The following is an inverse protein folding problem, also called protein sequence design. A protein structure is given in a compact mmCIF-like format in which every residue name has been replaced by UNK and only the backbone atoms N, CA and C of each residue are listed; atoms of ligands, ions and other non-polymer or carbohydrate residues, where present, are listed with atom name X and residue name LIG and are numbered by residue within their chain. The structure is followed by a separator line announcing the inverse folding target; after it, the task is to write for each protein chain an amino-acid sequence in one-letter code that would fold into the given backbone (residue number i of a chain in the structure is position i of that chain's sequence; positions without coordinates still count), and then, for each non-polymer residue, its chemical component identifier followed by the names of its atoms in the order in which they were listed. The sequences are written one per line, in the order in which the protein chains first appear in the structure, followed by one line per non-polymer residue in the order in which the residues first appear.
data_IF_385867045851
#
_entry.id   IF_385867045851
#
_cell.length_a   1.000
_cell.length_b   1.000
_cell.length_c   1.000
_cell.angle_alpha   90.00
_cell.angle_beta   90.00
_cell.angle_gamma   90.00
#
_symmetry.space_group_name_H-M   'P 1'
#
loop_
_entity.id
_entity.type
_entity.pdbx_description
1 polymer ?
#
# COMPACT_ATOMS: atom_id res chain seq x y z
N UNK A 1 -12.22 10.59 -19.75
CA UNK A 1 -12.57 9.51 -19.11
C UNK A 1 -11.87 8.92 -17.93
N UNK A 2 -12.01 8.15 -17.30
CA UNK A 2 -10.29 7.66 -16.32
C UNK A 2 -11.31 6.15 -16.36
N UNK A 3 -10.67 4.93 -16.69
CA UNK A 3 -10.76 4.16 -15.97
C UNK A 3 -9.89 3.73 -14.74
N UNK A 4 -10.86 3.48 -13.52
CA UNK A 4 -10.29 2.78 -12.30
C UNK A 4 -10.14 1.36 -12.13
N UNK A 5 -9.41 0.65 -11.50
CA UNK A 5 -9.53 -0.58 -11.77
C UNK A 5 -8.90 -0.62 -9.60
N UNK A 6 -9.33 -2.15 -9.44
CA UNK A 6 -9.45 -2.68 -7.96
C UNK A 6 -7.92 -3.51 -8.05
N UNK A 7 -7.22 -3.83 -8.21
CA UNK A 7 -6.32 -4.78 -8.22
C UNK A 7 -5.15 -5.26 -7.06
N UNK A 8 -5.72 -5.51 -5.74
CA UNK A 8 -5.09 -5.40 -4.80
C UNK A 8 -4.14 -6.97 -4.51
N UNK A 9 -3.71 -7.45 -5.65
CA UNK A 9 -3.17 -8.69 -6.01
C UNK A 9 -1.64 -7.74 -6.46
N UNK A 10 -1.61 -6.68 -6.61
CA UNK A 10 -0.44 -5.86 -6.93
C UNK A 10 1.28 -6.53 -6.70
N UNK A 11 1.42 -6.47 -5.92
CA UNK A 11 2.29 -6.77 -4.64
C UNK A 11 3.09 -8.14 -4.92
N UNK A 12 2.06 -8.95 -5.31
CA UNK A 12 2.28 -10.58 -5.25
C UNK A 12 2.90 -10.51 -7.04
N UNK A 13 2.04 -10.11 -7.61
CA UNK A 13 2.07 -10.17 -9.20
C UNK A 13 3.52 -9.29 -9.34
N UNK A 14 3.80 -8.24 -8.81
CA UNK A 14 5.29 -7.91 -8.67
C UNK A 14 6.47 -9.16 -8.40
N UNK A 15 6.10 -9.87 -7.69
CA UNK A 15 6.97 -11.50 -6.66
C UNK A 15 6.94 -12.08 -8.00
N UNK A 16 5.73 -12.03 -8.42
CA UNK A 16 5.82 -13.38 -9.54
C UNK A 16 6.33 -12.85 -11.33
N UNK A 17 5.95 -11.65 -11.47
CA UNK A 17 6.75 -10.90 -12.26
C UNK A 17 6.37 -11.83 -13.64
N UNK A 18 5.18 -12.30 -13.97
CA UNK A 18 4.25 -13.46 -14.75
C UNK A 18 3.11 -12.17 -15.54
N UNK A 19 2.88 -12.15 -16.73
CA UNK A 19 2.11 -11.49 -17.71
C UNK A 19 0.83 -12.37 -17.42
N UNK A 20 0.65 -13.89 -16.94
CA UNK A 20 -0.39 -14.68 -17.08
C UNK A 20 -0.44 -14.90 -15.47
N UNK A 21 0.40 -14.25 -14.38
CA UNK A 21 0.06 -14.58 -12.96
C UNK A 21 -1.57 -14.48 -13.24
N UNK A 22 -2.33 -15.58 -12.10
CA UNK A 22 -3.40 -15.88 -11.55
C UNK A 22 -3.05 -15.68 -10.27
N UNK A 23 -4.06 -14.57 -9.51
CA UNK A 23 -3.89 -14.18 -7.83
C UNK A 23 -4.54 -15.68 -7.47
N UNK A 24 -4.17 -15.63 -6.29
CA UNK A 24 -4.54 -17.10 -4.91
C UNK A 24 -6.11 -16.50 -4.83
N UNK A 25 -6.91 -17.45 -4.32
CA UNK A 25 -8.31 -17.15 -4.41
C UNK A 25 -8.37 -15.98 -3.80
N UNK A 26 -8.04 -16.13 -2.32
CA UNK A 26 -8.11 -15.07 -1.26
C UNK A 26 -7.92 -13.76 -1.79
N UNK A 27 -7.10 -13.43 -2.95
CA UNK A 27 -6.46 -11.87 -3.43
C UNK A 27 -7.94 -11.65 -4.80
N UNK A 28 -8.04 -12.69 -5.49
CA UNK A 28 -9.39 -12.48 -6.38
C UNK A 28 -10.72 -12.65 -5.59
N UNK A 29 -11.31 -13.03 -4.55
CA UNK A 29 -12.04 -12.77 -3.31
C UNK A 29 -12.06 -11.09 -3.18
N UNK A 30 -10.57 -10.90 -2.65
CA UNK A 30 -10.76 -9.47 -2.16
C UNK A 30 -11.26 -8.23 -3.18
N UNK A 31 -10.26 -8.39 -4.38
CA UNK A 31 -10.71 -8.09 -5.80
C UNK A 31 -12.42 -7.53 -6.32
N UNK A 32 -12.94 -8.92 -6.41
CA UNK A 32 -14.07 -9.07 -6.42
C UNK A 32 -15.44 -8.45 -5.29
N UNK A 33 -14.69 -8.34 -3.71
CA UNK A 33 -15.83 -8.08 -2.79
C UNK A 33 -15.41 -6.27 -3.12
N UNK A 34 -14.46 -6.09 -3.25
CA UNK A 34 -14.16 -4.88 -2.92
C UNK A 34 -13.58 -3.92 -4.20
N UNK A 35 -14.32 -4.45 -5.41
CA UNK A 35 -14.13 -3.51 -6.59
C UNK A 35 -14.38 -2.40 -6.95
N UNK A 36 -15.64 -2.11 -5.98
CA UNK A 36 -15.82 -0.87 -6.12
C UNK A 36 -15.11 0.35 -5.08
N UNK A 37 -13.92 0.19 -4.43
CA UNK A 37 -13.69 0.97 -3.86
C UNK A 37 -12.83 2.50 -4.72
N UNK A 38 -12.54 2.19 -5.52
CA UNK A 38 -12.14 3.20 -7.10
C UNK A 38 -13.84 4.50 -6.97
N UNK A 39 -14.83 4.06 -6.61
CA UNK A 39 -15.61 5.08 -6.82
C UNK A 39 -15.98 5.99 -5.41
N UNK A 40 -14.79 5.89 -4.32
CA UNK A 40 -14.70 6.80 -3.12
C UNK A 40 -13.66 7.86 -3.85
N UNK A 41 -12.87 7.85 -4.72
CA UNK A 41 -12.52 8.61 -5.05
C UNK A 41 -12.40 9.26 -6.98
N UNK A 42 -13.18 8.97 -7.78
CA UNK A 42 -13.54 9.00 -8.96
C UNK A 42 -14.34 10.05 -9.15
N UNK A 43 -14.48 10.56 -10.51
CA UNK A 43 -15.00 11.83 -11.02
C UNK A 43 -16.24 11.54 -11.55
N UNK A 44 -16.95 12.70 -11.59
CA UNK A 44 -18.43 12.56 -12.55
C UNK A 44 -17.45 12.08 -13.57
N UNK A 45 -18.12 11.11 -14.45
CA UNK A 45 -18.14 10.11 -15.70
C UNK A 45 -16.63 9.91 -16.22
N UNK A 46 -15.97 9.29 -14.81
CA UNK A 46 -15.08 8.05 -14.64
C UNK A 46 -15.62 6.71 -14.82
N UNK A 47 -15.29 5.86 -15.05
CA UNK A 47 -15.46 4.37 -14.55
C UNK A 47 -15.04 3.63 -14.12
N UNK A 48 -15.34 2.62 -13.16
CA UNK A 48 -14.76 1.19 -12.23
C UNK A 48 -15.02 -0.21 -13.05
N UNK A 49 -14.28 -0.27 -13.47
CA UNK A 49 -14.02 -1.91 -13.53
C UNK A 49 -14.13 -2.94 -12.70
N UNK A 50 -15.36 -3.40 -12.55
CA UNK A 50 -15.84 -4.52 -11.78
C UNK A 50 -15.98 -5.95 -12.63
N UNK A 51 -16.37 -6.48 -11.60
CA UNK A 51 -16.56 -8.27 -12.18
C UNK A 51 -17.72 -7.98 -12.17
N UNK A 52 -18.70 -8.03 -11.24
CA UNK A 52 -20.69 -7.75 -10.92
C UNK A 52 -20.91 -6.57 -10.83
N UNK A 53 -21.64 -5.86 -11.83
CA UNK A 53 -21.65 -3.86 -11.70
C UNK A 53 -23.08 -3.96 -10.59
N UNK A 54 -23.93 -4.39 -10.66
CA UNK A 54 -24.82 -4.87 -9.43
C UNK A 54 -24.58 -4.97 -8.13
N UNK A 55 -23.22 -5.56 -7.80
CA UNK A 55 -22.79 -6.10 -6.56
C UNK A 55 -21.84 -5.11 -6.10
N UNK A 56 -21.45 -4.38 -6.82
CA UNK A 56 -20.21 -3.19 -6.62
C UNK A 56 -21.39 -1.95 -6.36
N UNK A 57 -22.41 -1.62 -6.59
CA UNK A 57 -23.58 -0.54 -6.54
C UNK A 57 -24.12 -1.08 -5.48
N UNK A 58 -24.30 -2.30 -5.14
CA UNK A 58 -24.68 -2.35 -3.65
C UNK A 58 -24.58 -2.27 -2.36
N UNK A 59 -22.59 -2.85 -2.67
CA UNK A 59 -21.88 -2.41 -1.59
C UNK A 59 -20.81 -0.70 -1.39
N UNK A 60 -21.15 -0.50 -2.62
CA UNK A 60 -20.86 1.04 -2.83
C UNK A 60 -21.77 2.25 -1.72
N UNK A 61 -23.03 1.95 -2.55
CA UNK A 61 -24.01 2.17 -1.45
C UNK A 61 -24.59 2.43 -0.10
N UNK A 62 -23.93 0.89 0.37
CA UNK A 62 -23.88 0.74 1.48
C UNK A 62 -23.30 1.32 2.84
N UNK A 63 -21.95 1.77 1.97
CA UNK A 63 -20.37 2.61 2.21
C UNK A 63 -21.39 3.95 2.41
N UNK A 64 -21.75 4.67 1.11
CA UNK A 64 -21.97 5.70 1.24
C UNK A 64 -23.06 6.26 2.41
N UNK A 65 -23.87 5.26 2.52
CA UNK A 65 -25.22 5.39 3.03
C UNK A 65 -24.35 5.60 4.73
N UNK A 66 -23.33 4.80 4.76
CA UNK A 66 -22.52 4.29 6.49
C UNK A 66 -22.23 6.07 5.83
N UNK A 67 -21.26 6.52 5.58
CA UNK A 67 -20.79 7.69 5.71
C UNK A 67 -22.02 8.71 5.82
N UNK A 68 -22.68 8.94 5.39
CA UNK A 68 -23.76 9.66 5.77
C UNK A 68 -24.00 9.89 7.14
N UNK A 69 -24.67 8.77 7.74
CA UNK A 69 -25.41 8.12 8.85
C UNK A 69 -24.07 8.48 10.08
N UNK A 70 -22.99 8.93 9.64
CA UNK A 70 -21.86 9.26 10.72
C UNK A 70 -21.71 10.42 10.60
N UNK A 71 -22.41 11.44 9.60
CA UNK A 71 -21.90 12.85 9.49
C UNK A 71 -20.67 13.00 9.20
N UNK A 72 -19.85 11.94 8.42
CA UNK A 72 -18.37 12.19 7.92
C UNK A 72 -18.63 12.79 5.93
N UNK A 73 -19.70 12.75 5.73
CA UNK A 73 -19.60 13.22 4.50
C UNK A 73 -21.51 13.77 4.33
N UNK A 74 -21.53 14.81 3.96
CA UNK A 74 -22.71 15.27 3.43
C UNK A 74 -23.38 15.08 2.40
N UNK A 75 -22.68 15.00 1.73
CA UNK A 75 -22.86 14.40 -0.15
C UNK A 75 -21.69 13.53 -0.23
N UNK A 76 -22.11 12.49 -1.12
CA UNK A 76 -21.36 11.25 -1.63
C UNK A 76 -20.33 12.30 -2.84
N UNK A 77 -18.98 11.61 -3.52
CA UNK A 77 -18.30 11.64 -4.20
C UNK A 77 -19.73 10.64 -5.89
N UNK A 78 -19.54 11.71 -6.46
CA UNK A 78 -20.47 10.40 -7.65
C UNK A 78 -21.57 9.66 -7.43
N UNK A 79 -22.64 10.75 -7.26
CA UNK A 79 -24.27 10.19 -6.66
C UNK A 79 -24.23 8.83 -7.84
N UNK A 80 -23.69 8.72 -8.91
CA UNK A 80 -24.00 7.48 -10.04
C UNK A 80 -22.19 6.97 -10.38
N UNK A 81 -21.90 6.64 -9.58
CA UNK A 81 -20.49 5.91 -10.20
C UNK A 81 -20.41 4.85 -11.08
N UNK A 82 -20.35 4.74 -12.44
CA UNK A 82 -20.85 3.87 -13.62
C UNK A 82 -19.78 3.20 -13.23
N UNK A 83 -20.11 1.81 -13.39
CA UNK A 83 -19.50 0.66 -12.86
C UNK A 83 -19.46 -0.29 -14.50
N UNK A 84 -18.62 -1.10 -14.54
CA UNK A 84 -18.72 -1.55 -15.98
C UNK A 84 -17.64 -2.74 -15.83
N UNK A 85 -18.59 -4.01 -16.45
CA UNK A 85 -18.01 -4.96 -16.82
C UNK A 85 -16.87 -5.30 -17.94
N UNK A 86 -15.95 -6.23 -17.88
CA UNK A 86 -14.81 -6.59 -18.75
C UNK A 86 -15.53 -6.53 -20.11
N UNK A 87 -16.99 -7.57 -20.47
CA UNK A 87 -16.88 -7.77 -21.36
C UNK A 87 -17.39 -6.40 -22.37
N UNK A 88 -18.05 -5.26 -21.66
CA UNK A 88 -18.57 -4.52 -22.08
C UNK A 88 -17.09 -3.79 -23.05
N UNK A 89 -17.60 -3.13 -24.30
CA UNK A 89 -16.43 -2.99 -25.12
C UNK A 89 -16.91 -1.66 -25.60
N UNK A 90 -17.55 -0.97 -25.51
CA UNK A 90 -17.84 0.22 -25.89
C UNK A 90 -17.26 1.10 -24.93
N UNK A 91 -16.66 1.64 -23.90
CA UNK A 91 -16.14 2.47 -23.36
C UNK A 91 -14.61 3.12 -23.50
N UNK A 92 -14.01 1.82 -24.32
CA UNK A 92 -12.40 2.29 -24.64
C UNK A 92 -12.06 2.89 -25.43
N UNK A 93 -13.43 3.70 -26.28
CA UNK A 93 -13.07 4.85 -27.12
C UNK A 93 -13.16 6.45 -26.49
N UNK A 94 -14.25 6.17 -25.64
CA UNK A 94 -14.25 7.42 -24.39
C UNK A 94 -13.07 7.66 -23.08
N UNK A 95 -12.20 6.38 -23.14
CA UNK A 95 -10.89 6.55 -22.02
C UNK A 95 -10.13 7.28 -22.56
N UNK A 96 -9.74 8.05 -22.30
CA UNK A 96 -8.47 8.61 -21.75
C UNK A 96 -7.40 8.71 -20.42
N UNK A 97 -7.42 8.13 -19.71
CA UNK A 97 -6.97 7.44 -18.78
C UNK A 97 -7.31 6.05 -18.11
N UNK A 98 -5.92 5.21 -17.74
CA UNK A 98 -6.19 4.43 -17.57
C UNK A 98 -5.60 4.11 -15.74
N UNK A 99 -6.24 4.10 -14.75
CA UNK A 99 -5.62 4.26 -13.41
C UNK A 99 -5.77 2.54 -12.25
N UNK A 100 -4.84 1.95 -12.96
CA UNK A 100 -5.47 0.28 -11.47
C UNK A 100 -4.56 1.00 -10.25
N UNK A 101 -5.07 0.09 -9.31
CA UNK A 101 -4.61 0.17 -8.24
C UNK A 101 -3.08 0.14 -8.21
N UNK A 102 -2.37 -0.43 -8.82
CA UNK A 102 -1.24 -0.78 -9.29
C UNK A 102 -1.00 -1.42 -10.84
N UNK A 103 0.50 -1.11 -11.33
CA UNK A 103 0.87 -1.36 -12.17
C UNK A 103 1.67 -2.76 -12.23
N UNK A 104 1.39 -3.55 -12.98
CA UNK A 104 2.18 -4.91 -13.26
C UNK A 104 2.31 -5.66 -14.54
N UNK A 105 2.62 -6.69 -14.58
CA UNK A 105 2.57 -7.34 -15.77
C UNK A 105 1.02 -7.71 -16.23
N UNK A 106 0.56 -8.23 -15.43
CA UNK A 106 -1.13 -8.91 -15.44
C UNK A 106 -2.01 -8.29 -15.54
N UNK A 107 -2.26 -6.86 -15.02
CA UNK A 107 -3.07 -5.94 -15.36
C UNK A 107 -2.94 -5.17 -16.21
N UNK A 108 -1.55 -5.15 -17.09
CA UNK A 108 -1.30 -4.64 -18.09
C UNK A 108 -1.50 -5.54 -19.66
N UNK A 109 -1.81 -7.06 -18.85
CA UNK A 109 -1.90 -8.02 -20.37
C UNK A 109 -3.23 -8.18 -19.94
N UNK A 110 -4.10 -7.93 -18.85
CA UNK A 110 -5.46 -8.06 -18.90
C UNK A 110 -6.02 -6.76 -19.72
N UNK A 111 -5.48 -5.43 -19.30
CA UNK A 111 -6.17 -4.28 -20.10
C UNK A 111 -5.96 -4.57 -21.85
N UNK A 112 -4.69 -5.02 -22.32
CA UNK A 112 -4.60 -5.42 -23.93
C UNK A 112 -5.53 -6.10 -24.31
N UNK A 113 -5.96 -7.41 -23.62
CA UNK A 113 -7.18 -8.88 -23.65
C UNK A 113 -8.29 -7.73 -24.07
N UNK A 114 -8.18 -6.98 -23.52
CA UNK A 114 -9.41 -6.03 -23.31
C UNK A 114 -9.20 -4.90 -24.38
N UNK A 115 -8.54 -4.90 -25.14
CA UNK A 115 -8.35 -3.72 -26.34
C UNK A 115 -7.70 -2.65 -26.24
N UNK A 116 -7.32 -2.50 -25.03
CA UNK A 116 -6.36 -0.82 -24.37
C UNK A 116 -5.07 -1.27 -25.10
N UNK A 117 -4.35 -0.01 -26.03
CA UNK A 117 -3.58 -0.15 -26.51
C UNK A 117 -2.21 1.38 -25.88
N UNK A 118 -1.15 1.44 -25.92
CA UNK A 118 -0.73 2.72 -25.82
C UNK A 118 -0.93 4.06 -26.57
N UNK A 119 -0.89 5.25 -25.84
CA UNK A 119 -0.22 5.13 -24.64
C UNK A 119 -1.27 5.31 -23.49
N UNK A 120 -2.43 4.87 -23.52
CA UNK A 120 -2.80 4.17 -22.41
C UNK A 120 -2.63 3.69 -21.45
N UNK A 121 -1.90 2.44 -22.09
CA UNK A 121 -0.76 1.80 -21.39
C UNK A 121 0.63 1.73 -20.78
N UNK A 122 1.17 1.70 -20.00
CA UNK A 122 2.21 1.69 -19.88
C UNK A 122 3.64 0.58 -20.48
N UNK A 123 4.34 1.45 -21.09
CA UNK A 123 5.19 0.12 -22.05
C UNK A 123 5.75 -0.71 -20.77
N UNK A 124 6.42 -2.01 -21.92
CA UNK A 124 7.05 -3.35 -20.45
C UNK A 124 8.42 -2.60 -19.76
N UNK A 125 9.06 -1.60 -20.36
CA UNK A 125 9.84 -0.59 -19.48
C UNK A 125 10.07 -0.08 -18.44
N UNK A 126 8.56 0.65 -18.86
CA UNK A 126 8.17 1.06 -17.32
C UNK A 126 7.48 0.18 -16.36
N UNK A 127 6.87 -0.43 -16.48
CA UNK A 127 6.25 -1.84 -15.74
C UNK A 127 7.73 -2.35 -15.47
N UNK A 128 8.52 -2.75 -16.03
CA UNK A 128 9.94 -3.41 -15.25
C UNK A 128 10.40 -2.48 -14.13
N UNK A 129 10.49 -1.16 -14.51
CA UNK A 129 10.75 0.00 -13.66
C UNK A 129 10.17 0.02 -12.35
N UNK A 130 9.02 0.29 -13.05
CA UNK A 130 7.60 0.02 -11.40
C UNK A 130 8.41 -0.95 -10.38
N UNK A 131 8.82 -2.50 -11.30
CA UNK A 131 9.05 -3.20 -10.04
C UNK A 131 10.33 -3.08 -9.49
N UNK A 132 11.09 -2.48 -10.39
CA UNK A 132 12.30 -2.68 -9.68
C UNK A 132 12.40 -1.60 -8.45
N UNK A 133 11.78 -0.35 -8.55
CA UNK A 133 11.68 0.81 -7.51
C UNK A 133 10.48 0.14 -6.41
N UNK A 134 9.83 -0.64 -6.54
CA UNK A 134 8.83 -1.53 -6.06
C UNK A 134 9.75 -2.77 -4.72
N UNK A 135 10.43 -2.99 -5.00
CA UNK A 135 11.60 -3.84 -4.61
C UNK A 135 12.01 -3.22 -3.22
N UNK A 136 11.85 -3.56 -2.10
CA UNK A 136 12.01 -3.22 -0.72
C UNK A 136 13.39 -2.54 -0.46
N UNK A 137 14.53 -3.17 -1.40
CA UNK A 137 15.69 -2.41 -1.32
C UNK A 137 15.44 -0.71 -1.64
N UNK A 138 14.59 -0.45 -2.35
CA UNK A 138 14.46 1.47 -2.55
C UNK A 138 14.36 2.36 -1.65
N UNK A 139 13.53 1.08 -0.12
CA UNK A 139 13.35 1.86 1.01
C UNK A 139 14.73 2.19 1.85
N UNK A 140 15.15 0.90 1.71
CA UNK A 140 16.91 0.62 2.28
C UNK A 140 17.82 1.88 1.75
N UNK A 141 17.91 2.24 0.49
CA UNK A 141 18.36 2.79 0.12
C UNK A 141 17.97 4.35 0.31
N UNK A 142 16.72 4.73 0.20
CA UNK A 142 16.22 5.97 0.42
C UNK A 142 16.07 6.59 2.26
N UNK A 143 16.67 5.77 2.87
CA UNK A 143 16.22 5.41 4.79
C UNK A 143 17.44 6.46 4.78
N UNK A 144 18.64 6.07 4.75
CA UNK A 144 20.09 7.30 5.59
C UNK A 144 19.96 8.46 4.74
N UNK A 145 19.31 8.81 3.78
CA UNK A 145 18.91 10.17 2.64
C UNK A 145 18.20 10.86 3.40
N UNK A 146 17.19 10.02 3.98
CA UNK A 146 16.04 11.30 4.99
C UNK A 146 16.49 11.12 6.46
N UNK A 147 17.08 9.95 6.85
CA UNK A 147 17.42 10.20 8.60
C UNK A 147 17.98 11.60 9.10
N UNK A 148 17.64 11.90 10.56
CA UNK A 148 18.31 13.16 11.06
C UNK A 148 17.94 12.86 12.47
N UNK A 149 18.46 13.79 13.03
CA UNK A 149 18.01 13.39 14.42
C UNK A 149 16.43 13.28 15.25
N UNK A 150 16.42 12.44 16.63
CA UNK A 150 15.42 11.88 16.42
C UNK A 150 14.53 10.93 15.58
N UNK A 151 15.27 10.45 14.36
CA UNK A 151 15.05 9.44 13.36
C UNK A 151 15.88 7.87 13.85
N UNK A 152 15.50 6.69 13.63
CA UNK A 152 16.08 5.67 13.78
C UNK A 152 15.81 4.73 12.32
N UNK A 153 16.17 3.58 12.49
CA UNK A 153 15.97 2.86 10.96
C UNK A 153 17.09 2.32 10.44
N UNK A 154 17.54 1.13 10.20
CA UNK A 154 17.95 0.52 9.35
C UNK A 154 17.73 -1.11 8.60
N UNK A 155 18.34 -0.79 7.00
CA UNK A 155 17.74 -2.18 7.02
C UNK A 155 18.80 -2.67 5.46
N UNK A 156 18.76 -4.23 5.67
CA UNK A 156 20.08 -4.95 4.81
C UNK A 156 19.29 -5.78 3.82
N UNK A 157 19.93 -5.66 2.54
CA UNK A 157 19.73 -6.63 1.42
C UNK A 157 20.47 -8.08 1.77
N UNK A 158 20.04 -8.59 1.55
CA UNK A 158 21.04 -10.18 1.98
C UNK A 158 20.76 -11.33 0.96
N UNK A 159 21.65 -11.89 0.08
CA UNK A 159 21.55 -12.40 -1.21
C UNK A 159 21.90 -13.81 -0.81
N UNK A 160 22.35 -14.27 0.41
CA UNK A 160 22.94 -15.54 0.90
C UNK A 160 21.82 -15.43 2.62
N UNK A 161 22.56 -16.40 2.62
CA UNK A 161 21.64 -17.40 4.26
C UNK A 161 22.97 -17.14 5.43
N UNK A 162 24.15 -16.33 5.19
CA UNK A 162 25.38 -16.14 5.53
C UNK A 162 25.73 -14.84 6.39
N UNK A 163 25.07 -13.73 5.19
CA UNK A 163 24.85 -12.68 5.55
C UNK A 163 23.47 -12.61 6.42
N UNK A 164 22.53 -13.35 6.48
CA UNK A 164 21.14 -12.80 7.21
C UNK A 164 22.02 -13.32 8.74
N UNK A 165 22.85 -14.38 8.91
CA UNK A 165 23.09 -15.25 10.02
C UNK A 165 24.69 -13.97 10.55
N UNK A 166 25.18 -13.19 10.06
CA UNK A 166 26.25 -12.45 10.43
C UNK A 166 25.32 -10.77 10.87
N UNK A 167 24.52 -10.56 10.40
CA UNK A 167 23.44 -9.38 11.39
C UNK A 167 22.95 -10.15 12.36
N UNK A 168 22.19 -11.76 12.27
CA UNK A 168 22.45 -11.96 14.13
C UNK A 168 23.40 -12.00 15.28
N UNK A 169 24.53 -11.58 14.67
CA UNK A 169 25.83 -11.58 15.44
C UNK A 169 25.97 -9.91 16.02
N UNK A 170 25.57 -9.18 15.46
CA UNK A 170 25.11 -7.12 15.54
C UNK A 170 23.55 -7.03 16.41
N UNK A 171 22.55 -8.18 16.24
CA UNK A 171 21.29 -7.82 16.52
C UNK A 171 20.68 -8.81 17.16
N UNK A 172 19.93 -8.65 18.71
CA UNK A 172 19.62 -10.22 19.34
C UNK A 172 17.99 -10.45 18.39
N UNK A 173 17.36 -9.46 17.83
CA UNK A 173 15.97 -9.86 16.65
C UNK A 173 15.84 -9.11 15.34
N UNK A 174 15.49 -9.84 14.87
CA UNK A 174 15.56 -9.38 13.40
C UNK A 174 14.16 -9.40 12.87
N UNK A 175 14.15 -8.87 12.12
CA UNK A 175 12.71 -8.94 10.78
C UNK A 175 13.12 -8.66 9.47
N UNK A 176 12.78 -10.24 9.03
CA UNK A 176 12.79 -10.66 7.67
C UNK A 176 11.76 -10.35 6.60
N UNK A 177 11.95 -9.61 5.42
CA UNK A 177 10.95 -9.43 4.63
C UNK A 177 11.11 -9.68 3.26
N UNK A 178 10.17 -10.45 2.52
CA UNK A 178 10.46 -10.38 1.29
C UNK A 178 10.38 -9.45 0.36
N UNK A 179 11.47 -9.58 -0.62
CA UNK A 179 11.38 -8.17 -1.20
C UNK A 179 10.12 -7.07 -2.31
N UNK A 180 9.09 -7.98 -2.35
CA UNK A 180 7.51 -7.49 -3.14
C UNK A 180 6.71 -8.97 -2.55
N UNK A 181 5.89 -8.36 -1.40
CA UNK A 181 5.08 -8.73 -0.73
C UNK A 181 3.91 -8.03 0.24
N UNK A 182 2.58 -8.33 -0.06
CA UNK A 182 1.90 -7.64 0.82
C UNK A 182 1.33 -7.96 2.27
N UNK A 183 0.87 -7.34 3.07
CA UNK A 183 -0.36 -7.72 4.14
C UNK A 183 0.63 -8.47 5.41
N UNK A 184 1.39 -8.62 5.51
CA UNK A 184 2.38 -9.22 6.15
C UNK A 184 2.79 -10.57 6.07
N UNK A 185 2.48 -11.25 5.12
CA UNK A 185 2.67 -12.79 4.18
C UNK A 185 4.29 -12.94 4.32
N UNK A 186 4.89 -11.65 3.71
CA UNK A 186 6.02 -12.02 3.65
C UNK A 186 7.31 -11.40 4.37
N UNK A 187 6.39 -11.59 6.33
CA UNK A 187 7.45 -10.46 6.59
C UNK A 187 7.56 -12.17 8.06
N UNK A 188 8.91 -12.25 8.68
CA UNK A 188 8.77 -13.06 9.58
C UNK A 188 10.12 -12.30 10.84
N UNK A 189 9.68 -12.50 12.01
CA UNK A 189 9.78 -12.11 13.25
C UNK A 189 11.08 -12.86 13.82
N UNK A 190 12.12 -12.76 13.82
CA UNK A 190 12.90 -13.72 14.52
C UNK A 190 14.03 -13.44 15.24
N UNK A 191 13.79 -13.81 16.46
CA UNK A 191 14.49 -14.14 17.84
C UNK A 191 16.39 -14.26 17.25
N UNK A 192 17.67 -13.91 17.88
CA UNK A 192 18.49 -14.79 17.81
C UNK A 192 18.49 -16.02 17.75
N UNK A 193 19.50 -16.70 17.35
CA UNK A 193 19.39 -18.14 16.78
C UNK A 193 19.24 -19.27 17.61
N UNK A 194 17.91 -19.39 17.90
CA UNK A 194 17.63 -20.80 18.56
C UNK A 194 17.97 -21.68 17.28
N UNK A 195 19.04 -22.46 17.71
CA UNK A 195 19.69 -23.45 16.53
C UNK A 195 18.36 -24.33 16.27
N UNK A 196 17.56 -25.32 15.54
CA UNK A 196 16.76 -26.33 15.70
C UNK A 196 17.94 -27.46 16.33
N UNK A 197 17.13 -28.37 17.19
CA UNK A 197 18.10 -29.56 17.44
C UNK A 197 19.01 -30.24 16.33
N UNK A 198 18.91 -29.61 14.89
CA UNK A 198 19.93 -30.04 13.84
C UNK A 198 21.07 -29.16 13.33
N UNK A 199 21.27 -27.69 14.62
CA UNK A 199 21.84 -26.82 14.14
C UNK A 199 21.76 -25.59 12.99
N UNK A 200 20.15 -25.84 12.39
CA UNK A 200 19.68 -24.89 11.50
C UNK A 200 19.36 -23.58 11.86
N UNK A 201 19.36 -22.68 11.10
CA UNK A 201 18.77 -21.21 11.63
C UNK A 201 16.61 -21.63 11.77
N UNK A 202 16.49 -21.05 12.60
CA UNK A 202 14.96 -20.84 12.22
C UNK A 202 14.52 -19.82 11.16
N UNK A 203 13.78 -20.79 10.65
CA UNK A 203 13.80 -19.87 9.14
C UNK A 203 14.16 -19.72 7.71
N UNK A 204 15.75 -20.63 8.08
CA UNK A 204 16.48 -20.80 7.16
C UNK A 204 16.05 -21.65 5.54
N UNK A 205 14.94 -22.30 5.87
CA UNK A 205 14.66 -22.86 4.37
C UNK A 205 13.68 -21.70 3.72
N UNK A 206 12.70 -20.69 4.83
CA UNK A 206 12.40 -20.00 4.08
C UNK A 206 12.99 -18.55 3.54
N UNK A 207 13.89 -18.47 4.39
CA UNK A 207 14.82 -17.78 3.57
C UNK A 207 15.77 -17.77 2.46
N UNK A 208 16.82 -19.30 2.21
CA UNK A 208 16.25 -19.71 1.19
C UNK A 208 15.91 -19.37 -0.20
N UNK A 209 14.33 -20.24 0.26
CA UNK A 209 13.38 -20.18 -0.82
C UNK A 209 13.01 -18.49 -1.31
N UNK A 210 13.41 -17.60 -0.41
CA UNK A 210 12.70 -15.84 -0.91
C UNK A 210 14.29 -15.81 -1.55
N UNK A 211 15.34 -16.00 -1.25
CA UNK A 211 16.59 -15.89 -2.02
C UNK A 211 16.33 -16.03 -3.85
N UNK A 212 15.98 -17.79 -3.57
CA UNK A 212 15.99 -18.50 -4.92
C UNK A 212 14.52 -18.23 -5.75
N UNK A 213 13.90 -17.43 -5.00
CA UNK A 213 12.35 -16.52 -5.97
C UNK A 213 12.42 -15.36 -6.08
N UNK A 214 13.01 -14.27 -5.77
CA UNK A 214 13.14 -13.26 -5.57
C UNK A 214 14.23 -12.28 -5.53
N UNK A 215 15.93 -13.47 -5.41
CA UNK A 215 16.80 -12.71 -5.31
C UNK A 215 17.36 -12.84 -4.17
N UNK A 216 16.89 -12.21 -2.98
CA UNK A 216 17.41 -11.92 -2.05
C UNK A 216 16.36 -11.76 -0.86
N UNK A 217 16.58 -11.38 0.53
CA UNK A 217 15.60 -11.00 1.72
C UNK A 217 16.45 -9.96 2.39
N UNK A 218 15.08 -9.07 2.69
CA UNK A 218 15.93 -8.13 2.92
C UNK A 218 15.27 -7.84 4.80
N UNK A 219 16.40 -7.81 5.40
CA UNK A 219 16.52 -7.36 7.16
C UNK A 219 16.90 -6.53 7.90
N UNK A 220 15.80 -6.10 8.84
CA UNK A 220 15.94 -4.99 9.39
C UNK A 220 16.03 -5.47 10.92
N UNK A 221 16.79 -4.60 11.72
CA UNK A 221 16.34 -5.28 13.39
C UNK A 221 15.13 -4.61 13.61
N UNK A 222 14.46 -5.50 14.81
CA UNK A 222 13.40 -5.37 16.09
C UNK A 222 13.45 -4.56 16.53
N UNK A 223 12.35 -3.21 15.97
CA UNK A 223 12.23 -2.34 16.59
C UNK A 223 10.96 -2.39 17.59
N UNK A 224 11.36 -2.23 18.81
CA UNK A 224 9.69 -2.05 19.75
C UNK A 224 8.73 -0.62 19.28
N UNK A 225 7.98 -1.13 18.30
CA UNK A 225 7.01 -0.17 17.97
C UNK A 225 5.88 0.20 18.90
N UNK A 226 5.77 1.72 18.82
CA UNK A 226 4.54 2.45 19.24
C UNK A 226 3.67 2.58 19.00
N UNK A 227 3.56 2.82 17.34
CA UNK A 227 2.41 3.51 16.67
C UNK A 227 2.74 2.94 15.09
N UNK A 228 1.86 2.51 14.08
CA UNK A 228 1.97 2.43 12.61
C UNK A 228 1.11 3.74 11.92
N UNK A 229 1.77 4.73 11.04
CA UNK A 229 1.39 5.61 10.02
C UNK A 229 2.01 5.48 9.22
N UNK A 230 1.34 6.42 8.12
CA UNK A 230 2.14 6.86 7.10
C UNK A 230 1.65 7.67 6.38
N UNK A 231 2.22 8.58 5.43
CA UNK A 231 1.94 9.48 4.13
C UNK A 231 1.87 9.34 3.01
N UNK A 232 0.78 10.13 2.41
CA UNK A 232 0.35 9.47 1.07
C UNK A 232 0.77 10.87 0.11
N UNK A 233 1.14 10.44 -1.01
CA UNK A 233 2.02 11.24 -1.86
C UNK A 233 1.36 10.79 -3.29
N UNK A 234 1.31 11.38 -4.47
CA UNK A 234 0.87 11.64 -6.04
C UNK A 234 2.17 12.16 -6.85
N UNK A 235 2.67 11.45 -7.46
CA UNK A 235 3.62 11.79 -8.20
C UNK A 235 2.96 12.19 -9.72
N UNK A 236 3.52 13.31 -10.08
CA UNK A 236 3.16 13.72 -11.75
C UNK A 236 3.70 13.70 -12.59
N UNK A 237 3.47 13.60 -13.89
CA UNK A 237 4.75 13.52 -14.65
C UNK A 237 5.73 14.46 -15.05
N UNK A 238 5.35 15.96 -14.81
CA UNK A 238 6.37 16.55 -14.49
C UNK A 238 7.49 16.72 -13.38
N UNK A 239 7.34 15.67 -12.53
CA UNK A 239 8.41 15.42 -11.36
C UNK A 239 7.71 16.49 -10.43
N UNK A 240 6.38 16.69 -10.35
CA UNK A 240 6.36 17.03 -9.15
C UNK A 240 5.40 16.25 -8.12
N UNK A 241 5.82 16.00 -6.89
CA UNK A 241 5.40 15.11 -5.80
C UNK A 241 4.78 16.03 -4.89
N UNK A 242 3.38 15.35 -4.71
CA UNK A 242 2.18 16.00 -4.32
C UNK A 242 2.08 15.55 -2.77
N UNK A 243 1.81 15.93 -1.42
CA UNK A 243 1.41 15.53 -0.65
C UNK A 243 0.01 15.61 -0.56
N UNK A 244 -0.69 14.57 0.27
CA UNK A 244 -2.34 13.88 0.27
C UNK A 244 -2.51 13.91 1.73
N UNK A 245 -1.68 13.36 2.38
CA UNK A 245 -1.93 13.66 4.06
C UNK A 245 -1.24 12.58 4.81
N UNK A 246 -1.61 12.74 5.96
CA UNK A 246 -1.30 11.42 6.88
C UNK A 246 -2.43 10.38 6.68
N UNK A 247 -1.68 9.00 7.01
CA UNK A 247 -2.39 7.70 7.09
C UNK A 247 -2.55 7.18 8.44
N UNK A 248 -3.17 7.25 9.51
CA UNK A 248 -3.33 6.68 10.77
C UNK A 248 -3.69 5.30 10.58
N UNK A 249 -3.16 4.09 10.75
CA UNK A 249 -3.59 3.05 10.34
C UNK A 249 -3.06 2.03 11.69
N UNK A 250 -3.70 0.90 11.81
CA UNK A 250 -2.85 -0.49 13.00
C UNK A 250 -3.10 -1.35 12.16
N UNK A 251 -1.41 -2.19 12.38
CA UNK A 251 -1.08 -3.33 12.33
C UNK A 251 -1.85 -4.21 13.21
N UNK A 252 -1.88 -5.82 13.19
CA UNK A 252 -1.27 -6.89 14.28
C UNK A 252 -0.72 -7.95 13.76
N UNK A 253 0.30 -8.32 14.12
CA UNK A 253 1.33 -9.12 13.03
C UNK A 253 1.74 -9.02 11.94
N UNK A 254 1.63 -7.60 11.96
CA UNK A 254 2.52 -7.10 9.98
C UNK A 254 1.11 -7.26 9.51
N UNK A 255 -0.42 -7.53 9.87
CA UNK A 255 -1.15 -7.78 9.05
C UNK A 255 -2.12 -6.29 9.16
N UNK A 256 -2.52 -5.43 7.83
CA UNK A 256 -3.31 -4.28 8.45
C UNK A 256 -4.37 -4.29 8.53
N UNK A 257 -5.22 -4.02 9.52
CA UNK A 257 -6.17 -3.92 10.23
C UNK A 257 -7.67 -2.48 9.90
N UNK A 258 -7.29 -1.56 9.53
CA UNK A 258 -7.59 -0.37 9.11
C UNK A 258 -7.23 0.75 9.80
N UNK A 259 -8.09 1.81 8.96
CA UNK A 259 -7.29 3.43 9.24
C UNK A 259 -8.45 4.29 9.88
N UNK A 260 -7.29 5.52 10.51
CA UNK A 260 -8.09 6.33 10.94
C UNK A 260 -8.56 7.20 9.79
N UNK A 261 -9.74 7.63 10.09
CA UNK A 261 -11.04 8.41 9.40
C UNK A 261 -10.93 9.89 10.45
N UNK A 262 -9.92 10.68 10.05
CA UNK A 262 -10.17 12.18 10.92
C UNK A 262 -9.67 13.06 9.97
N UNK A 263 -9.96 14.44 10.21
CA UNK A 263 -8.95 15.39 9.85
C UNK A 263 -7.68 15.75 9.16
N UNK A 264 -7.13 16.12 8.58
CA UNK A 264 -5.37 16.80 8.76
C UNK A 264 -5.07 17.02 9.70
N UNK A 265 -6.28 17.99 10.63
CA UNK A 265 -5.34 18.62 11.95
C UNK A 265 -5.55 17.35 12.72
N UNK A 266 -6.42 16.81 13.08
CA UNK A 266 -6.80 15.91 14.20
C UNK A 266 -5.99 14.71 13.81
N UNK A 267 -5.62 14.12 12.94
CA UNK A 267 -4.43 13.27 12.55
C UNK A 267 -3.11 13.64 13.21
N UNK A 268 -2.28 15.24 12.55
CA UNK A 268 -1.52 15.70 13.14
C UNK A 268 -1.05 15.57 14.54
N UNK A 269 -2.48 16.08 15.35
CA UNK A 269 -2.53 16.12 16.40
C UNK A 269 -2.09 15.09 17.39
N UNK A 270 -3.05 14.00 16.89
CA UNK A 270 -2.72 12.36 17.49
C UNK A 270 -1.24 11.70 17.29
N UNK A 271 -0.21 12.44 16.00
CA UNK A 271 1.00 11.85 15.60
C UNK A 271 1.75 12.33 16.77
N UNK A 272 1.29 14.53 17.44
CA UNK A 272 2.43 14.88 17.61
C UNK A 272 2.29 14.18 19.45
N UNK A 273 1.31 13.52 19.76
CA UNK A 273 2.00 12.72 21.55
C UNK A 273 2.91 12.09 21.40
N UNK A 274 3.69 11.50 20.14
CA UNK A 274 4.73 11.04 19.52
C UNK A 274 6.09 11.21 19.56
N UNK A 275 5.75 11.97 18.77
CA UNK A 275 7.24 12.69 17.76
C UNK A 275 6.67 14.64 17.28
N UNK A 276 8.09 15.19 17.54
CA UNK A 276 7.52 16.16 17.23
C UNK A 276 7.05 16.81 16.06
N UNK A 277 6.26 17.71 16.13
CA UNK A 277 5.77 18.11 14.50
C UNK A 277 6.22 18.64 13.32
N UNK A 278 7.60 19.49 13.55
CA UNK A 278 8.87 19.83 13.35
C UNK A 278 9.65 18.75 12.73
N UNK A 279 9.54 17.38 12.96
CA UNK A 279 10.40 16.28 12.86
C UNK A 279 9.66 15.84 11.98
N UNK A 280 8.28 15.80 11.88
CA UNK A 280 7.02 14.96 10.71
C UNK A 280 7.38 16.42 9.71
N UNK A 281 7.08 17.32 9.38
CA UNK A 281 7.55 18.23 8.27
C UNK A 281 8.56 17.82 7.88
N UNK A 282 9.99 17.95 8.69
CA UNK A 282 10.80 17.76 7.76
C UNK A 282 11.53 16.54 7.17
N UNK A 283 10.96 15.30 7.54
CA UNK A 283 10.97 14.37 7.33
C UNK A 283 10.11 14.25 5.78
N UNK A 284 8.93 14.97 5.59
CA UNK A 284 8.25 15.14 4.92
C UNK A 284 8.91 15.59 3.54
N UNK A 285 9.16 16.78 3.75
CA UNK A 285 10.79 18.18 2.58
C UNK A 285 11.13 16.57 2.32
N UNK A 286 11.83 16.11 3.04
CA UNK A 286 13.26 14.93 2.64
C UNK A 286 12.54 14.44 1.62
N UNK A 287 11.58 13.36 1.47
CA UNK A 287 10.75 12.68 1.02
C UNK A 287 10.58 12.75 -0.20
N UNK A 288 9.98 14.21 0.12
CA UNK A 288 9.50 15.04 -1.43
C UNK A 288 10.36 15.63 -2.20
N UNK A 289 11.95 15.68 -1.58
CA UNK A 289 12.99 16.01 -2.52
C UNK A 289 13.83 14.85 -2.92
N UNK A 290 13.93 13.62 -2.18
CA UNK A 290 14.45 12.41 -2.76
C UNK A 290 13.72 11.77 -3.91
N UNK A 291 12.00 11.29 -3.21
CA UNK A 291 11.46 10.97 -4.36
C UNK A 291 11.09 11.03 -5.48
N UNK A 292 11.69 12.23 -5.91
CA UNK A 292 11.32 13.16 -7.18
C UNK A 292 12.43 12.44 -8.16
N UNK A 293 13.23 12.31 -7.67
CA UNK A 293 14.69 11.27 -8.16
C UNK A 293 14.31 9.86 -8.85
N UNK A 294 12.94 9.11 -8.13
CA UNK A 294 12.76 7.76 -8.96
C UNK A 294 12.37 8.05 -10.36
N UNK A 295 11.91 9.07 -10.35
CA UNK A 295 11.05 9.46 -11.87
C UNK A 295 10.06 8.20 -11.88
N UNK A 296 8.98 7.52 -10.78
CA UNK A 296 7.94 7.32 -10.41
C UNK A 296 6.40 8.69 -10.70
N UNK A 297 5.53 7.87 -11.59
CA UNK A 297 4.02 8.43 -11.97
C UNK A 297 3.38 7.94 -11.23
N UNK A 298 2.29 8.67 -10.48
CA UNK A 298 1.31 7.60 -9.87
C UNK A 298 1.73 8.41 -8.60
N UNK A 299 -0.02 7.73 -8.12
CA UNK A 299 0.12 7.59 -6.38
C UNK A 299 0.76 6.56 -5.88
N UNK A 300 1.34 7.49 -4.36
CA UNK A 300 2.06 6.39 -3.75
C UNK A 300 2.00 6.47 -2.03
N UNK A 301 2.92 5.70 -1.53
CA UNK A 301 1.96 5.83 0.38
C UNK A 301 3.82 5.17 0.65
N UNK A 302 3.86 5.96 1.83
CA UNK A 302 5.32 5.68 2.48
C UNK A 302 4.28 5.02 4.43
N UNK A 303 5.22 3.91 4.36
CA UNK A 303 4.89 3.49 6.06
C UNK A 303 5.81 3.73 6.87
N UNK A 304 5.65 4.61 7.67
CA UNK A 304 6.28 5.02 9.39
C UNK A 304 6.03 4.08 10.20
N UNK A 305 7.18 4.02 11.14
CA UNK A 305 6.78 3.17 12.28
C UNK A 305 7.32 4.42 13.39
N UNK A 306 6.52 4.78 14.43
CA UNK A 306 6.87 5.14 15.98
C UNK A 306 7.66 4.29 16.79
N UNK A 307 8.73 4.69 17.14
CA UNK A 307 9.49 3.11 18.16
C UNK A 307 9.47 3.48 19.33
N UNK A 308 10.15 3.25 20.58
CA UNK A 308 10.83 3.82 21.46
C UNK A 308 11.82 4.78 21.71
N UNK A 309 12.65 4.27 20.71
CA UNK A 309 13.84 4.88 20.32
C UNK A 309 13.42 6.05 19.73
N UNK A 310 12.50 6.42 18.45
CA UNK A 310 12.30 7.35 17.78
C UNK A 310 11.35 7.43 16.76
N UNK A 311 11.86 7.89 15.44
CA UNK A 311 10.90 7.95 14.23
C UNK A 311 11.48 7.03 13.17
N UNK A 312 10.71 6.10 12.82
CA UNK A 312 11.19 4.91 11.45
C UNK A 312 10.70 5.88 10.19
N UNK A 313 11.31 6.41 10.02
CA UNK A 313 10.76 7.29 8.54
C UNK A 313 10.36 6.49 7.41
N UNK A 314 10.90 5.57 6.88
CA UNK A 314 10.72 4.54 5.72
C UNK A 314 10.25 3.62 6.13
N UNK A 315 9.90 2.23 6.45
CA UNK A 315 9.78 1.06 6.81
C UNK A 315 9.05 0.14 5.00
N UNK A 316 8.60 1.03 4.35
CA UNK A 316 8.42 1.21 3.38
C UNK A 316 7.56 1.71 2.22
N UNK A 317 8.38 1.50 0.86
CA UNK A 317 7.66 2.68 0.47
C UNK A 317 6.37 2.14 -0.85
N UNK A 318 5.49 2.08 -1.34
CA UNK A 318 4.10 1.40 -1.98
C UNK A 318 4.02 1.95 -2.57
N UNK A 319 4.48 2.08 -4.03
CA UNK A 319 4.49 2.41 -5.48
C UNK A 319 3.01 2.40 -5.96
N UNK A 320 2.04 2.52 -5.17
CA UNK A 320 0.71 2.18 -5.74
C UNK A 320 -0.31 2.78 -5.05
N UNK A 321 -1.59 2.77 -5.21
CA UNK A 321 -2.44 2.95 -4.62
C UNK A 321 -2.57 2.65 -2.94
N UNK A 322 -2.81 3.17 -1.55
CA UNK A 322 -2.83 2.25 -0.79
C UNK A 322 -4.16 2.09 0.43
N UNK A 323 -4.66 1.23 1.49
CA UNK A 323 -5.44 1.61 2.50
C UNK A 323 -5.93 3.31 2.69
N UNK A 324 -4.46 3.83 2.74
CA UNK A 324 -4.50 5.30 2.78
C UNK A 324 -4.91 6.31 2.27
N UNK A 325 -4.92 6.13 1.00
CA UNK A 325 -5.36 6.86 0.20
C UNK A 325 -7.05 6.73 -0.33
N UNK A 326 -7.56 5.66 0.20
CA UNK A 326 -8.79 5.27 0.62
C UNK A 326 -9.29 5.78 1.76
N UNK A 327 -8.80 6.09 2.64
CA UNK A 327 -8.84 6.46 3.85
C UNK A 327 -9.06 7.99 3.66
N UNK A 328 -8.09 8.55 3.03
CA UNK A 328 -7.89 10.09 2.80
C UNK A 328 -9.05 10.57 1.90
N UNK A 329 -9.34 9.71 0.76
CA UNK A 329 -10.65 10.06 0.10
C UNK A 329 -11.99 10.50 0.90
N UNK A 330 -12.32 9.42 1.98
CA UNK A 330 -13.34 9.70 2.79
C UNK A 330 -13.18 9.82 4.12
N UNK A 331 -12.40 10.34 4.48
CA UNK A 331 -12.13 11.53 5.63
C UNK A 331 -12.62 12.45 5.59
N UNK A 332 -13.26 12.99 7.26
CA UNK A 332 -14.25 14.15 7.44
C UNK A 332 -13.49 15.49 7.21
N UNK A 333 -14.26 16.39 6.77
CA UNK A 333 -13.82 17.70 6.89
C UNK A 333 -14.24 18.51 8.05
N UNK A 334 -14.78 17.86 9.18
CA UNK A 334 -15.06 18.44 10.25
C UNK A 334 -14.19 17.52 11.64
N UNK A 335 -13.64 18.44 12.56
CA UNK A 335 -12.55 17.73 13.20
C UNK A 335 -13.09 17.38 14.38
N UNK A 336 -14.52 17.33 14.52
CA UNK A 336 -15.03 16.57 15.54
C UNK A 336 -15.39 14.50 15.24
N UNK A 337 -15.34 15.00 14.09
CA UNK A 337 -15.61 13.66 13.83
C UNK A 337 -14.32 12.76 13.27
N UNK A 338 -14.95 11.67 14.11
CA UNK A 338 -13.80 10.39 14.32
C UNK A 338 -14.19 9.18 13.70
N UNK A 339 -13.63 8.53 13.01
CA UNK A 339 -14.24 7.11 12.41
C UNK A 339 -13.24 6.27 12.40
N UNK A 340 -13.43 4.81 12.09
CA UNK A 340 -12.27 3.73 11.48
C UNK A 340 -12.63 2.98 10.73
N UNK A 341 -12.13 2.68 9.60
CA UNK A 341 -12.37 2.31 8.36
C UNK A 341 -11.73 0.78 8.74
N UNK A 342 -12.60 -0.49 8.17
CA UNK A 342 -11.50 -1.76 8.21
C UNK A 342 -12.12 -2.71 7.33
N UNK A 343 -11.42 -3.66 6.64
CA UNK A 343 -11.51 -4.41 5.80
C UNK A 343 -11.39 -6.21 6.60
N UNK A 344 -12.81 -6.17 7.02
CA UNK A 344 -12.60 -7.40 7.48
C UNK A 344 -13.35 -9.06 6.60
N UNK A 345 -12.43 -10.02 6.58
CA UNK A 345 -13.22 -11.01 6.47
C UNK A 345 -14.40 -12.04 7.48
N UNK A 346 -15.39 -12.31 6.69
CA UNK A 346 -16.46 -12.36 7.42
C UNK A 346 -17.54 -13.21 6.34
N UNK A 347 -18.37 -14.38 6.70
CA UNK A 347 -19.14 -15.00 5.93
C UNK A 347 -18.71 -15.75 4.58
N UNK A 348 -17.43 -15.70 4.40
CA UNK A 348 -16.56 -16.11 2.99
C UNK A 348 -16.63 -15.28 2.18
N UNK A 349 -16.48 -13.88 2.59
CA UNK A 349 -16.19 -12.49 1.76
C UNK A 349 -15.43 -11.29 2.32
N UNK A 350 -15.03 -10.22 1.75
CA UNK A 350 -14.15 -9.25 2.69
C UNK A 350 -15.44 -8.13 2.55
N UNK A 351 -15.33 -7.55 3.75
CA UNK A 351 -16.23 -6.03 4.03
C UNK A 351 -15.84 -5.32 4.42
N UNK A 352 -16.14 -3.94 3.86
CA UNK A 352 -15.56 -2.55 3.98
C UNK A 352 -16.82 -1.95 4.87
N UNK A 353 -15.93 -1.97 6.23
CA UNK A 353 -17.04 -1.41 7.60
C UNK A 353 -16.00 0.10 7.97
N UNK A 354 -17.05 0.36 8.21
CA UNK A 354 -16.71 2.24 9.08
C UNK A 354 -17.71 1.98 10.40
N UNK A 355 -16.72 2.37 11.66
CA UNK A 355 -17.51 2.68 12.55
C UNK A 355 -16.62 4.15 13.37
N UNK A 356 -18.15 5.00 13.99
CA UNK A 356 -17.50 5.88 14.70
C UNK A 356 -16.66 5.59 16.03
N UNK A 357 -15.33 5.96 15.40
CA UNK A 357 -15.03 6.09 17.25
C UNK A 357 -15.03 7.38 18.74
N UNK A 358 -15.65 5.93 19.39
CA UNK A 358 -15.90 6.92 21.07
C UNK A 358 -14.79 7.62 21.67
#
# INVERSE_FOLDING_TARGET
MTLHIFNPEHDIALAANLSNFTAPHAGRQLRNDLGFLPALWAREGDRILVQHEESALKAYRRVCHRLVKLGIKDSLPALNPQFTAAKQTVYRQETDSVQPWGWDRAIRRELERMGFTEPLLPSPDEIDQIRLLSHRRTSAQLLPQIQMEGTVGEAFECTTTEQVEELFQRYDRLVLKAPWSSSGRGVRFCDAPRLNEKGEMINEKWVRNVIASQGSVMVEPYYNKVKDFGMEFEAAADGTIRYLGLSLFHTVNGAYVGNILATESVKREMISHYIPACLLDSIKQKITKQLRLLGYVGPFGIDMMVTKDGLHPCVEINLRRTMGHVALSISPTDDDIRAVMRVIYDGGHYKFKINKLR
#
